data_IF_718950352238
#
_entry.id   IF_718950352238
#
_cell.length_a   1.000
_cell.length_b   1.000
_cell.length_c   1.000
_cell.angle_alpha   90.00
_cell.angle_beta   90.00
_cell.angle_gamma   90.00
#
_symmetry.space_group_name_H-M   'P 1'
#
loop_
_entity.id
_entity.type
_entity.pdbx_description
1 polymer ?
#
# COMPACT_ATOMS: atom_id res chain seq x y z
N UNK A 1 14.06 -20.55 5.22
CA UNK A 1 13.31 -19.75 4.13
C UNK A 1 11.61 -20.13 4.36
N UNK A 2 10.94 -19.12 4.04
CA UNK A 2 9.52 -19.51 4.35
C UNK A 2 9.20 -19.46 3.03
N UNK A 3 7.84 -20.39 2.55
CA UNK A 3 7.22 -20.69 1.19
C UNK A 3 5.88 -20.61 1.83
N UNK A 4 5.01 -19.48 0.68
CA UNK A 4 3.86 -19.69 0.67
C UNK A 4 3.59 -20.06 -0.84
N UNK A 5 2.13 -20.23 -0.82
CA UNK A 5 1.34 -20.61 -2.25
C UNK A 5 0.16 -19.24 -1.83
N UNK A 6 0.37 -18.45 -3.09
CA UNK A 6 -0.81 -17.52 -3.60
C UNK A 6 -1.94 -17.73 -3.79
N UNK A 7 -3.46 -17.80 -3.95
CA UNK A 7 -4.26 -18.47 -4.76
C UNK A 7 -4.81 -16.96 -4.59
N UNK A 8 -5.45 -16.12 -6.17
CA UNK A 8 -6.72 -15.16 -6.75
C UNK A 8 -8.16 -16.03 -6.57
N UNK A 9 -8.87 -15.07 -6.02
CA UNK A 9 -10.27 -15.39 -6.88
C UNK A 9 -11.00 -14.13 -7.10
N UNK A 10 -12.04 -14.13 -7.71
CA UNK A 10 -12.82 -12.48 -7.71
C UNK A 10 -11.63 -11.58 -7.86
N UNK A 11 -10.58 -11.45 -8.13
CA UNK A 11 -9.94 -10.17 -7.99
C UNK A 11 -9.27 -9.94 -6.13
N UNK A 12 -9.57 -11.80 -5.67
CA UNK A 12 -8.67 -11.57 -3.87
C UNK A 12 -7.54 -12.44 -3.77
N UNK A 13 -7.06 -12.03 -3.48
CA UNK A 13 -5.30 -13.08 -3.16
C UNK A 13 -5.65 -13.39 -1.88
N UNK A 14 -5.75 -14.56 -1.86
CA UNK A 14 -5.48 -15.16 -0.37
C UNK A 14 -4.11 -16.11 -0.81
N UNK A 15 -3.54 -16.70 0.74
CA UNK A 15 -2.42 -17.03 0.87
C UNK A 15 -2.53 -18.46 1.83
N UNK A 16 -1.31 -19.24 1.58
CA UNK A 16 -1.35 -20.49 2.64
C UNK A 16 0.36 -20.88 2.95
N UNK A 17 0.98 -21.37 4.07
CA UNK A 17 1.68 -21.56 3.85
C UNK A 17 2.67 -23.10 3.34
N UNK A 18 3.03 -22.79 2.70
CA UNK A 18 3.88 -24.20 2.15
C UNK A 18 5.38 -24.65 2.41
N UNK A 19 5.23 -26.33 2.10
CA UNK A 19 7.17 -26.64 1.79
C UNK A 19 7.09 -26.82 0.84
N UNK A 20 8.34 -25.87 0.53
CA UNK A 20 9.02 -26.18 -1.15
C UNK A 20 9.54 -27.54 -1.24
N UNK A 21 9.53 -28.16 -2.15
CA UNK A 21 9.86 -29.50 -2.56
C UNK A 21 11.05 -28.97 -3.45
N UNK A 22 12.29 -29.30 -3.26
CA UNK A 22 13.82 -28.91 -4.54
C UNK A 22 14.17 -30.20 -4.93
N UNK A 23 13.78 -31.28 -4.53
CA UNK A 23 14.03 -32.16 -5.22
C UNK A 23 13.29 -33.67 -5.14
N UNK A 24 13.23 -34.38 -6.28
CA UNK A 24 12.56 -35.71 -6.26
C UNK A 24 12.38 -36.72 -5.53
N UNK A 25 13.30 -36.67 -4.61
CA UNK A 25 13.47 -37.69 -3.34
C UNK A 25 12.22 -37.13 -2.66
N UNK A 26 12.12 -36.25 -1.99
CA UNK A 26 11.15 -34.96 -1.36
C UNK A 26 10.24 -35.67 -1.76
N UNK A 27 9.63 -35.25 -3.14
CA UNK A 27 8.17 -36.05 -3.55
C UNK A 27 7.62 -37.44 -3.33
N UNK A 28 8.77 -38.43 -3.72
CA UNK A 28 8.20 -39.30 -3.14
C UNK A 28 7.48 -39.83 -1.75
N UNK A 29 8.50 -38.95 -1.05
CA UNK A 29 7.73 -38.72 0.14
C UNK A 29 6.33 -38.41 0.67
N UNK A 30 5.68 -37.14 -0.42
CA UNK A 30 4.39 -37.20 -0.52
C UNK A 30 3.26 -38.37 -1.36
N UNK A 31 4.01 -38.49 -2.37
CA UNK A 31 3.36 -39.70 -3.51
C UNK A 31 3.12 -40.54 -3.09
N UNK A 32 2.72 -41.35 -1.77
CA UNK A 32 2.65 -42.23 -1.20
C UNK A 32 1.22 -42.27 -1.27
N UNK A 33 -0.11 -43.06 -1.64
CA UNK A 33 -1.18 -43.05 -1.66
C UNK A 33 -1.67 -42.76 0.05
N UNK A 34 -1.06 -44.05 0.98
CA UNK A 34 -1.08 -43.76 2.45
C UNK A 34 -0.78 -42.98 3.16
N UNK A 35 0.27 -42.23 2.26
CA UNK A 35 0.71 -41.07 3.35
C UNK A 35 -0.29 -39.44 2.96
N UNK A 36 -0.82 -39.88 1.80
CA UNK A 36 -1.36 -38.58 1.55
C UNK A 36 -3.15 -38.91 2.07
N UNK A 37 -3.62 -40.14 2.46
CA UNK A 37 -4.52 -40.59 3.58
C UNK A 37 -4.19 -40.21 5.07
N UNK A 38 -3.65 -40.56 4.98
CA UNK A 38 -2.80 -40.00 6.62
C UNK A 38 -3.13 -38.27 6.52
N UNK A 39 -2.43 -37.64 5.60
CA UNK A 39 -2.10 -35.88 6.08
C UNK A 39 -4.01 -35.66 5.54
N UNK A 40 -4.73 -35.99 4.74
CA UNK A 40 -6.01 -35.58 4.85
C UNK A 40 -6.80 -35.69 5.95
N UNK A 41 -6.28 -37.23 7.31
CA UNK A 41 -7.10 -37.14 8.17
C UNK A 41 -6.16 -35.78 9.05
N UNK A 42 -5.37 -35.84 9.46
CA UNK A 42 -4.43 -34.81 10.19
C UNK A 42 -4.84 -32.85 10.22
N UNK A 43 -5.01 -33.16 8.41
CA UNK A 43 -5.73 -31.74 8.03
C UNK A 43 -7.08 -31.24 8.96
N UNK A 44 -7.65 -32.42 9.11
CA UNK A 44 -9.07 -31.95 9.64
C UNK A 44 -9.14 -31.47 11.05
N UNK A 45 -8.02 -32.67 11.78
CA UNK A 45 -7.35 -32.40 13.14
C UNK A 45 -6.29 -33.29 13.89
N UNK A 46 -5.68 -33.27 14.44
CA UNK A 46 -4.52 -33.85 15.01
C UNK A 46 -4.73 -35.28 15.42
N UNK A 47 -4.01 -36.29 15.48
CA UNK A 47 -4.70 -38.04 15.80
C UNK A 47 -3.46 -38.64 16.23
N UNK A 48 -3.62 -39.37 16.93
CA UNK A 48 -2.53 -40.59 17.67
C UNK A 48 -2.57 -41.03 16.61
N UNK A 49 -1.51 -42.21 16.24
CA UNK A 49 -1.86 -43.11 15.05
C UNK A 49 -2.31 -44.08 15.24
N UNK A 50 -3.00 -44.70 16.58
CA UNK A 50 -3.69 -45.66 16.54
C UNK A 50 -5.13 -45.23 15.84
N UNK A 51 -5.66 -43.46 15.87
CA UNK A 51 -7.00 -43.39 15.65
C UNK A 51 -6.67 -43.22 14.24
N UNK A 52 -5.40 -42.85 13.85
CA UNK A 52 -5.37 -42.87 12.32
C UNK A 52 -5.76 -44.44 11.59
N UNK A 53 -4.96 -45.39 12.15
CA UNK A 53 -4.86 -46.86 12.10
C UNK A 53 -6.45 -47.17 12.03
N UNK A 54 -7.59 -46.58 12.92
CA UNK A 54 -8.79 -47.06 12.97
C UNK A 54 -9.72 -46.26 11.89
N UNK A 55 -9.49 -45.22 11.49
CA UNK A 55 -10.07 -43.95 10.27
C UNK A 55 -10.18 -45.09 9.10
N UNK A 56 -8.44 -44.99 8.94
CA UNK A 56 -8.35 -45.85 7.87
C UNK A 56 -8.74 -46.97 7.27
N UNK A 57 -8.77 -47.99 8.11
CA UNK A 57 -9.27 -49.02 8.10
C UNK A 57 -7.63 -50.15 8.27
N UNK A 58 -6.48 -49.70 8.58
CA UNK A 58 -5.51 -50.28 8.03
C UNK A 58 -4.80 -50.71 9.30
N UNK A 59 -3.82 -52.02 8.97
CA UNK A 59 -3.68 -52.15 10.13
C UNK A 59 -2.44 -52.03 10.70
N UNK A 60 -2.30 -51.53 12.28
CA UNK A 60 -1.66 -50.47 13.15
C UNK A 60 -0.06 -50.14 12.50
N UNK A 61 0.86 -51.32 12.77
CA UNK A 61 1.90 -51.47 12.54
C UNK A 61 2.39 -50.68 10.92
N UNK A 62 1.64 -51.22 10.20
CA UNK A 62 1.57 -50.16 8.38
C UNK A 62 1.50 -48.89 8.29
N UNK A 63 0.51 -48.37 9.73
CA UNK A 63 0.62 -46.80 9.90
C UNK A 63 1.40 -45.93 10.77
N UNK A 64 1.89 -46.98 11.58
CA UNK A 64 3.40 -46.66 12.40
C UNK A 64 4.56 -46.55 11.54
N UNK A 65 4.56 -47.62 10.50
CA UNK A 65 5.67 -47.19 9.07
C UNK A 65 5.89 -45.76 8.78
N UNK A 66 4.30 -45.62 8.10
CA UNK A 66 4.16 -44.63 7.45
C UNK A 66 4.34 -43.04 7.96
N UNK A 67 4.11 -43.02 9.43
CA UNK A 67 4.42 -42.11 10.53
C UNK A 67 5.62 -42.04 10.87
N UNK A 68 6.54 -43.01 11.54
CA UNK A 68 7.46 -42.71 11.54
C UNK A 68 8.24 -42.17 10.27
N UNK A 69 8.55 -42.59 9.09
CA UNK A 69 8.87 -42.39 7.60
C UNK A 69 8.51 -40.49 7.63
N UNK A 70 7.62 -40.26 7.77
CA UNK A 70 7.29 -38.97 8.11
C UNK A 70 7.49 -37.96 8.71
N UNK A 71 7.08 -38.38 10.34
CA UNK A 71 7.98 -37.56 11.29
C UNK A 71 9.69 -37.43 11.17
N UNK A 72 10.58 -38.34 10.59
CA UNK A 72 11.72 -38.35 10.20
C UNK A 72 12.17 -37.38 9.09
N UNK A 73 11.03 -36.90 7.87
CA UNK A 73 11.40 -36.13 7.14
C UNK A 73 10.65 -34.66 7.61
N UNK A 74 10.31 -34.57 8.59
CA UNK A 74 9.51 -33.33 8.86
C UNK A 74 8.37 -33.28 8.42
N UNK A 75 7.40 -34.24 7.66
CA UNK A 75 6.44 -33.49 7.32
C UNK A 75 5.44 -33.63 8.69
N UNK A 76 5.56 -34.36 9.41
CA UNK A 76 4.62 -34.84 11.07
C UNK A 76 5.60 -33.95 11.96
N UNK A 77 4.88 -33.66 12.78
CA UNK A 77 4.80 -32.57 14.38
C UNK A 77 4.15 -33.33 15.26
N UNK A 78 4.64 -33.14 16.66
CA UNK A 78 4.35 -34.10 17.63
C UNK A 78 3.91 -32.58 18.37
N UNK A 79 2.50 -32.69 18.51
CA UNK A 79 1.49 -31.31 18.63
C UNK A 79 0.96 -31.56 20.14
N UNK A 80 0.64 -32.53 20.58
CA UNK A 80 0.67 -32.81 22.37
C UNK A 80 1.36 -34.29 22.61
N UNK A 81 1.64 -34.38 23.95
CA UNK A 81 1.77 -35.42 24.57
C UNK A 81 1.29 -36.23 25.62
N UNK A 82 0.44 -36.96 25.43
CA UNK A 82 -0.41 -37.45 26.62
C UNK A 82 -0.16 -38.84 27.52
N UNK A 83 -0.30 -38.93 29.14
CA UNK A 83 -0.11 -40.67 29.42
C UNK A 83 -1.15 -41.40 29.16
N UNK A 84 -1.25 -42.57 28.62
CA UNK A 84 -2.25 -43.22 28.36
C UNK A 84 -1.48 -44.79 29.13
N UNK A 85 -2.30 -45.26 30.23
CA UNK A 85 -1.76 -46.67 30.46
C UNK A 85 -0.43 -46.64 30.98
N UNK A 86 0.37 -45.80 31.26
CA UNK A 86 2.00 -45.47 31.63
C UNK A 86 2.29 -45.42 30.96
N UNK A 87 2.13 -45.51 29.46
CA UNK A 87 2.77 -44.97 28.22
C UNK A 87 2.53 -43.72 27.56
N UNK A 88 3.88 -43.09 27.11
CA UNK A 88 3.43 -41.31 26.23
C UNK A 88 2.45 -41.83 25.17
N UNK A 89 1.42 -41.67 24.59
CA UNK A 89 1.10 -41.34 23.39
C UNK A 89 1.22 -39.78 22.85
N UNK A 90 1.58 -39.72 21.62
CA UNK A 90 1.68 -38.56 20.66
C UNK A 90 0.87 -38.23 19.86
N UNK A 91 0.02 -36.95 19.72
CA UNK A 91 -0.87 -36.39 18.90
C UNK A 91 0.25 -35.63 17.87
N UNK A 92 -0.23 -36.15 16.50
CA UNK A 92 0.29 -35.63 15.66
C UNK A 92 -0.33 -34.60 14.30
N UNK A 93 -0.03 -33.60 14.00
CA UNK A 93 0.15 -32.78 12.73
C UNK A 93 0.83 -32.54 11.96
N UNK A 94 0.12 -31.83 10.56
CA UNK A 94 1.19 -31.75 9.41
C UNK A 94 1.51 -30.87 9.62
N UNK A 95 3.09 -30.35 9.64
CA UNK A 95 3.78 -28.90 10.17
C UNK A 95 3.35 -28.33 8.58
N UNK A 96 3.28 -28.84 7.34
CA UNK A 96 2.84 -28.28 6.26
C UNK A 96 1.87 -28.74 5.68
N UNK A 97 0.78 -28.19 4.81
CA UNK A 97 -0.47 -28.86 4.22
C UNK A 97 -0.69 -28.47 2.46
N UNK A 98 0.25 -27.53 2.18
CA UNK A 98 0.57 -27.24 0.98
C UNK A 98 1.87 -27.51 0.79
N UNK A 99 2.24 -28.24 -0.63
CA UNK A 99 3.39 -28.93 -1.11
C UNK A 99 3.82 -27.74 -2.71
N UNK A 100 4.84 -27.30 -2.37
CA UNK A 100 4.85 -26.45 -3.82
C UNK A 100 6.64 -26.92 -4.30
N UNK A 101 6.16 -27.94 -5.39
CA UNK A 101 7.38 -28.36 -6.55
C UNK A 101 7.82 -26.98 -7.49
N UNK A 102 9.01 -26.59 -7.22
CA UNK A 102 9.65 -25.25 -8.23
C UNK A 102 10.84 -25.91 -9.16
N UNK A 103 10.28 -26.03 -10.31
CA UNK A 103 11.15 -26.05 -11.15
C UNK A 103 12.19 -24.60 -11.60
N UNK A 104 11.60 -23.66 -11.10
CA UNK A 104 12.15 -22.43 -11.69
C UNK A 104 13.23 -21.79 -10.76
N UNK A 105 14.57 -21.32 -10.25
CA UNK A 105 15.30 -20.57 -9.76
C UNK A 105 14.76 -19.14 -9.78
N UNK A 106 14.36 -18.52 -10.61
CA UNK A 106 13.88 -17.45 -11.44
C UNK A 106 12.21 -16.67 -10.47
N UNK A 107 12.21 -16.40 -9.39
CA UNK A 107 11.08 -15.64 -8.77
C UNK A 107 11.01 -14.53 -9.04
N UNK A 108 9.22 -13.85 -9.21
CA UNK A 108 8.93 -12.67 -9.37
C UNK A 108 8.76 -11.86 -8.37
N UNK A 109 8.70 -10.85 -8.34
CA UNK A 109 8.82 -10.45 -7.24
C UNK A 109 6.83 -10.13 -7.07
N UNK A 110 6.29 -9.59 -5.89
CA UNK A 110 4.58 -9.18 -5.12
C UNK A 110 4.07 -8.75 -6.12
N UNK A 111 4.69 -7.33 -6.17
CA UNK A 111 4.45 -6.18 -6.17
C UNK A 111 3.76 -6.39 -7.95
N UNK A 112 4.28 -7.07 -8.76
CA UNK A 112 3.93 -7.58 -10.16
C UNK A 112 2.95 -8.31 -10.18
N UNK A 113 2.49 -8.97 -9.18
CA UNK A 113 0.69 -10.02 -9.11
C UNK A 113 -0.05 -8.88 -8.08
N UNK A 114 0.13 -7.87 -7.75
CA UNK A 114 -1.00 -6.76 -7.43
C UNK A 114 -0.79 -6.06 -8.85
N UNK A 115 -2.23 -5.75 -9.26
CA UNK A 115 -2.42 -4.51 -10.87
C UNK A 115 -1.38 -4.27 -10.78
N UNK A 116 -1.47 -4.39 -12.39
CA UNK A 116 -0.69 -3.91 -13.30
C UNK A 116 -0.89 -1.73 -13.21
N UNK A 117 -0.01 -1.42 -12.40
CA UNK A 117 -0.23 -0.03 -12.16
C UNK A 117 -0.08 0.40 -13.79
N UNK A 118 -1.33 2.04 -12.94
CA UNK A 118 -1.15 2.70 -14.66
C UNK A 118 0.02 3.54 -14.67
N UNK A 119 0.62 2.80 -16.18
CA UNK A 119 2.32 3.35 -16.39
C UNK A 119 2.40 5.25 -16.14
N UNK A 120 0.83 6.00 -16.68
CA UNK A 120 1.02 7.38 -16.60
C UNK A 120 0.73 7.58 -15.03
N UNK A 121 0.12 7.12 -14.06
CA UNK A 121 0.12 7.45 -12.98
C UNK A 121 1.82 7.49 -12.09
N UNK A 122 2.37 6.25 -12.55
CA UNK A 122 3.81 5.50 -11.72
C UNK A 122 4.73 6.55 -12.27
N UNK A 123 4.79 7.09 -13.32
CA UNK A 123 5.39 7.78 -14.22
C UNK A 123 5.05 9.28 -13.21
N UNK A 124 3.58 9.37 -13.11
CA UNK A 124 3.57 11.00 -12.70
C UNK A 124 3.86 10.94 -11.14
N UNK A 125 3.73 9.85 -10.56
CA UNK A 125 4.41 9.65 -8.75
C UNK A 125 5.73 9.56 -8.56
N UNK A 126 6.66 9.43 -9.92
CA UNK A 126 8.04 9.30 -9.82
C UNK A 126 8.38 11.22 -9.87
N UNK A 127 9.55 11.86 -8.79
CA UNK A 127 10.40 10.31 -7.82
C UNK A 127 9.63 10.18 -6.46
N UNK A 128 8.42 10.53 -5.98
CA UNK A 128 7.91 10.64 -4.61
C UNK A 128 7.35 9.37 -4.22
N UNK A 129 7.29 8.07 -5.10
CA UNK A 129 7.40 7.25 -4.94
C UNK A 129 8.88 6.19 -5.98
N UNK A 130 8.99 5.65 -5.19
CA UNK A 130 10.22 4.85 -5.94
C UNK A 130 10.64 3.67 -5.15
N UNK A 131 10.96 2.64 -6.55
CA UNK A 131 11.38 0.76 -5.59
C UNK A 131 10.01 0.39 -4.75
N UNK A 132 8.87 0.84 -5.24
CA UNK A 132 7.92 0.80 -4.14
C UNK A 132 7.86 1.36 -2.47
N UNK A 133 8.28 2.06 -2.81
CA UNK A 133 8.42 2.97 -1.24
C UNK A 133 8.60 4.46 -1.03
N UNK A 134 8.50 5.12 0.24
CA UNK A 134 8.11 6.31 -0.24
C UNK A 134 9.32 6.83 -0.12
N UNK A 135 9.66 8.01 -1.05
CA UNK A 135 10.89 9.00 -1.55
C UNK A 135 10.13 10.21 -1.44
N UNK A 136 9.37 10.21 -0.65
CA UNK A 136 9.22 11.83 -0.01
C UNK A 136 8.43 11.77 1.05
N UNK A 137 8.38 13.18 2.24
CA UNK A 137 7.74 13.26 3.40
C UNK A 137 6.41 13.85 2.90
N UNK A 138 5.04 13.56 3.41
CA UNK A 138 4.26 14.64 3.28
C UNK A 138 3.93 15.44 4.39
N UNK A 139 3.90 16.34 4.10
CA UNK A 139 3.50 17.87 4.73
C UNK A 139 2.00 18.09 4.98
N UNK A 140 1.67 18.49 6.22
CA UNK A 140 0.65 19.27 6.10
C UNK A 140 0.57 20.46 7.17
N UNK A 141 0.08 20.98 7.00
CA UNK A 141 -0.03 21.98 8.10
C UNK A 141 -0.44 21.76 9.73
N UNK A 142 0.55 22.85 10.80
CA UNK A 142 0.59 22.55 11.28
C UNK A 142 -1.07 22.94 12.81
N UNK A 143 -1.87 22.30 13.36
CA UNK A 143 -3.19 22.36 14.07
C UNK A 143 -3.03 23.81 14.74
N UNK A 144 -1.36 23.88 15.81
CA UNK A 144 -1.46 24.98 16.41
C UNK A 144 -1.26 26.54 15.59
N UNK A 145 -1.85 27.55 16.17
CA UNK A 145 -2.22 29.09 15.30
C UNK A 145 -0.07 29.25 15.25
N UNK A 146 0.34 29.40 14.32
CA UNK A 146 1.26 29.82 13.82
C UNK A 146 0.96 30.97 12.44
N UNK A 147 2.63 31.45 12.46
CA UNK A 147 2.99 32.26 11.16
C UNK A 147 2.16 33.28 10.95
N UNK A 148 2.15 34.39 9.82
CA UNK A 148 1.54 35.76 9.79
C UNK A 148 0.06 35.52 9.98
N UNK A 149 -0.47 35.08 9.70
CA UNK A 149 -1.89 35.03 9.69
C UNK A 149 -2.85 34.39 11.11
N UNK A 150 -1.98 33.87 12.06
CA UNK A 150 -1.99 32.92 13.23
C UNK A 150 -3.34 31.99 12.61
N UNK A 151 -3.13 31.30 11.51
CA UNK A 151 -4.27 30.52 10.85
C UNK A 151 -3.69 28.83 11.66
N UNK A 152 -5.21 27.90 11.75
CA UNK A 152 -4.98 26.76 12.42
C UNK A 152 -5.02 26.08 11.07
N UNK A 153 -4.47 24.80 10.47
CA UNK A 153 -4.74 23.81 9.41
C UNK A 153 -5.51 23.08 9.99
N UNK A 154 -7.08 23.05 9.10
CA UNK A 154 -8.17 22.56 9.27
C UNK A 154 -8.13 21.12 8.59
N UNK A 155 -7.37 21.23 7.29
CA UNK A 155 -7.51 20.09 6.25
C UNK A 155 -6.46 19.29 5.97
N UNK A 156 -5.43 19.02 7.51
CA UNK A 156 -4.71 17.98 7.55
C UNK A 156 -5.03 16.40 7.00
N UNK A 157 -6.72 16.60 7.52
CA UNK A 157 -6.89 15.02 7.43
C UNK A 157 -7.28 14.66 5.98
N UNK A 158 -7.40 15.42 5.01
CA UNK A 158 -7.20 15.12 3.57
C UNK A 158 -5.88 14.36 3.09
N UNK A 159 -5.11 14.49 4.00
CA UNK A 159 -4.13 13.74 3.30
C UNK A 159 -4.37 12.05 3.97
N UNK A 160 -5.52 11.63 4.07
CA UNK A 160 -5.30 10.42 4.96
C UNK A 160 -5.64 9.26 3.36
N UNK A 161 -6.84 10.13 3.03
CA UNK A 161 -6.93 9.80 1.42
C UNK A 161 -6.16 9.63 0.23
N UNK A 162 -5.42 10.46 0.53
CA UNK A 162 -3.97 10.77 -0.40
C UNK A 162 -2.86 9.64 0.30
N UNK A 163 -3.22 9.16 1.26
CA UNK A 163 -1.62 8.29 1.76
C UNK A 163 -2.23 6.65 1.46
N UNK A 164 -3.83 6.66 1.39
CA UNK A 164 -4.26 5.79 0.99
C UNK A 164 -4.54 5.14 -1.01
N UNK A 165 -4.50 6.29 -1.22
CA UNK A 165 -4.46 6.43 -2.49
C UNK A 165 -2.67 5.98 -2.74
N UNK A 166 -1.93 6.53 -2.48
CA UNK A 166 0.04 6.31 -2.34
C UNK A 166 -0.02 4.55 -2.05
N UNK A 167 -0.81 4.42 -1.24
CA UNK A 167 -0.62 3.00 -0.60
C UNK A 167 -0.81 2.10 -1.71
N UNK A 168 -1.75 2.17 -2.51
CA UNK A 168 -1.71 1.69 -3.86
C UNK A 168 -0.49 1.20 -4.44
N UNK A 169 0.62 2.19 -4.49
CA UNK A 169 1.71 1.88 -5.34
C UNK A 169 2.99 1.63 -4.33
N UNK A 170 3.20 1.81 -3.09
CA UNK A 170 4.24 1.76 -2.33
C UNK A 170 3.70 1.14 -0.97
N UNK A 171 5.00 0.70 -0.42
CA UNK A 171 5.11 0.30 1.17
C UNK A 171 5.33 1.31 2.01
N UNK A 172 4.95 1.83 2.71
CA UNK A 172 5.65 2.88 3.66
C UNK A 172 6.26 2.17 4.85
N UNK A 173 7.74 2.29 4.61
CA UNK A 173 8.90 1.49 5.69
C UNK A 173 8.72 2.50 6.88
N UNK A 174 8.88 3.66 6.37
CA UNK A 174 9.29 4.99 7.58
C UNK A 174 8.01 5.63 8.12
N UNK A 175 8.15 6.48 9.08
CA UNK A 175 6.82 7.50 9.41
C UNK A 175 6.94 8.62 7.98
N UNK A 176 6.10 8.89 7.26
CA UNK A 176 5.57 9.44 6.46
C UNK A 176 5.67 10.94 6.54
N UNK A 177 4.83 11.18 7.35
CA UNK A 177 3.81 12.65 7.75
C UNK A 177 5.43 13.66 8.92
N UNK A 178 5.40 14.99 8.30
CA UNK A 178 5.89 15.90 8.90
C UNK A 178 4.70 17.26 9.15
N UNK A 179 4.64 18.19 9.71
CA UNK A 179 4.44 19.54 9.77
C UNK A 179 5.39 20.22 9.30
N UNK A 180 4.36 21.25 9.03
CA UNK A 180 5.41 22.35 7.77
C UNK A 180 6.56 23.23 8.18
N UNK A 181 6.15 23.29 10.01
CA UNK A 181 6.74 24.59 10.60
C UNK A 181 8.57 23.38 10.75
N UNK A 182 8.13 21.90 10.78
CA UNK A 182 9.54 20.96 10.94
C UNK A 182 10.31 20.93 9.51
N UNK A 183 9.69 21.82 8.21
CA UNK A 183 10.91 21.17 7.14
C UNK A 183 11.76 22.53 6.78
N UNK A 184 12.85 22.21 7.02
CA UNK A 184 14.18 23.46 5.81
C UNK A 184 13.62 22.88 4.90
N UNK A 185 13.65 23.60 3.70
CA UNK A 185 13.56 23.22 2.09
C UNK A 185 14.65 22.85 1.32
N UNK A 186 15.85 23.63 2.43
CA UNK A 186 17.12 23.06 1.56
C UNK A 186 17.52 21.66 2.04
N UNK A 187 17.08 21.54 2.87
CA UNK A 187 17.46 20.15 3.06
C UNK A 187 16.66 18.72 3.08
N UNK A 188 15.80 19.30 2.66
CA UNK A 188 14.82 18.42 2.23
C UNK A 188 14.74 17.75 1.37
N UNK A 189 14.55 16.58 1.07
CA UNK A 189 14.04 15.48 -0.07
C UNK A 189 12.98 16.17 -1.13
N UNK A 190 12.30 15.17 -1.39
CA UNK A 190 10.80 15.37 -2.78
C UNK A 190 10.15 15.53 -1.34
N UNK A 191 9.10 16.32 -1.74
CA UNK A 191 7.97 16.91 -0.38
C UNK A 191 6.68 16.65 -1.34
N UNK A 192 5.90 16.35 -0.43
CA UNK A 192 4.23 16.47 -0.77
C UNK A 192 3.38 17.37 0.10
N UNK A 193 3.04 18.40 -0.63
CA UNK A 193 2.62 19.56 0.74
C UNK A 193 0.94 19.64 0.38
N UNK A 194 0.27 19.01 1.10
CA UNK A 194 -1.07 19.06 1.55
C UNK A 194 -1.58 20.79 2.61
N UNK A 195 -2.33 21.57 1.65
CA UNK A 195 -3.12 22.81 2.26
C UNK A 195 -2.70 23.99 1.69
N UNK A 196 -3.49 24.85 1.53
CA UNK A 196 -2.79 26.07 0.97
C UNK A 196 -1.93 26.94 1.99
N UNK A 197 -1.48 28.12 1.25
CA UNK A 197 -0.49 28.96 1.78
C UNK A 197 -0.66 29.23 3.05
N UNK A 198 -2.15 29.68 3.64
CA UNK A 198 -2.34 30.39 4.65
C UNK A 198 -2.17 28.80 5.52
N UNK A 199 -2.11 28.08 5.42
CA UNK A 199 -2.71 26.42 6.48
C UNK A 199 -0.83 26.07 6.59
N UNK A 200 -0.01 26.08 5.00
CA UNK A 200 0.62 25.24 5.24
C UNK A 200 2.25 26.15 4.63
N UNK A 201 3.13 26.53 5.68
CA UNK A 201 3.84 27.94 5.40
C UNK A 201 5.09 27.47 4.47
N UNK A 202 5.00 26.23 3.88
CA UNK A 202 6.41 25.64 2.94
C UNK A 202 5.79 26.01 2.05
N UNK A 203 4.11 25.83 1.39
CA UNK A 203 3.82 26.08 0.47
C UNK A 203 3.39 27.74 -0.24
N UNK A 204 3.58 29.01 1.07
CA UNK A 204 3.65 29.85 0.74
C UNK A 204 4.76 30.15 0.95
N UNK A 205 6.09 30.22 0.96
CA UNK A 205 7.35 30.01 0.87
C UNK A 205 8.11 29.73 -0.77
N UNK A 206 7.21 29.05 -1.32
CA UNK A 206 7.56 28.64 -2.66
C UNK A 206 6.30 28.80 -3.54
N UNK A 207 5.33 29.73 -3.26
CA UNK A 207 4.54 29.90 -4.20
C UNK A 207 5.12 30.88 -5.33
N UNK A 208 6.16 31.74 -5.30
CA UNK A 208 6.51 32.58 -6.19
C UNK A 208 6.95 31.61 -7.71
N UNK A 209 7.29 29.99 -7.22
CA UNK A 209 8.14 29.32 -8.33
C UNK A 209 7.07 28.45 -8.54
N UNK A 210 5.33 28.43 -8.31
CA UNK A 210 4.55 27.79 -8.91
C UNK A 210 4.29 27.98 -10.36
N UNK A 211 3.83 27.32 -11.04
CA UNK A 211 3.53 28.14 -12.20
C UNK A 211 1.88 28.37 -12.46
N UNK A 212 1.21 28.31 -11.03
CA UNK A 212 -0.04 28.85 -11.07
C UNK A 212 -0.25 29.24 -9.30
N UNK A 213 -0.16 30.43 -8.74
CA UNK A 213 0.17 31.10 -7.72
C UNK A 213 -0.88 31.51 -6.98
N UNK A 214 -1.20 31.29 -5.73
CA UNK A 214 -1.88 32.00 -4.51
C UNK A 214 -1.54 33.29 -4.56
N UNK A 215 -2.92 34.58 -4.50
CA UNK A 215 -2.68 35.48 -4.90
C UNK A 215 -2.56 35.88 -3.25
N UNK A 216 -1.88 36.28 -2.76
CA UNK A 216 -1.81 37.56 -1.10
C UNK A 216 -2.31 38.50 -1.49
N UNK A 217 -2.89 39.13 -2.52
CA UNK A 217 -4.28 40.27 -2.07
C UNK A 217 -5.62 39.84 -2.72
N UNK A 218 -6.17 40.64 -2.69
CA UNK A 218 -7.85 40.74 -3.10
C UNK A 218 -8.23 40.84 -5.04
N UNK A 219 -8.69 39.87 -5.28
CA UNK A 219 -9.23 38.93 -5.26
C UNK A 219 -8.26 37.50 -4.60
N UNK A 220 -8.57 37.00 -3.60
CA UNK A 220 -7.79 35.52 -3.14
C UNK A 220 -8.15 34.69 -4.04
N UNK A 221 -7.36 34.18 -4.61
CA UNK A 221 -7.63 32.87 -5.80
C UNK A 221 -6.02 32.61 -6.13
N UNK A 222 -6.67 31.72 -7.42
CA UNK A 222 -5.15 30.89 -7.74
C UNK A 222 -5.19 31.48 -9.36
N UNK A 223 -4.12 32.29 -9.21
CA UNK A 223 -3.68 32.86 -11.07
C UNK A 223 -3.12 32.32 -11.68
N UNK A 224 -3.61 32.00 -12.80
CA UNK A 224 -2.89 31.39 -13.60
C UNK A 224 -2.30 32.21 -15.31
N UNK A 225 -1.77 31.62 -15.92
CA UNK A 225 -1.70 32.84 -17.23
C UNK A 225 -2.36 32.71 -17.93
N UNK A 226 -3.86 32.18 -17.78
CA UNK A 226 -4.73 32.01 -18.24
C UNK A 226 -5.95 32.93 -17.92
N UNK A 227 -6.67 32.74 -16.86
CA UNK A 227 -7.07 33.94 -15.68
C UNK A 227 -6.83 33.40 -14.67
N UNK A 228 -7.83 34.00 -13.18
CA UNK A 228 -8.12 33.82 -12.16
C UNK A 228 -9.36 33.13 -11.81
N UNK A 229 -8.88 31.67 -10.73
CA UNK A 229 -9.49 31.42 -10.56
C UNK A 229 -9.64 31.63 -8.78
N UNK A 230 -11.49 32.11 -8.25
CA UNK A 230 -11.74 32.72 -6.85
C UNK A 230 -12.89 31.89 -6.48
N UNK A 231 -13.28 30.94 -6.87
CA UNK A 231 -14.51 30.66 -6.32
C UNK A 231 -13.67 29.16 -4.87
N UNK A 232 -14.56 28.88 -3.75
CA UNK A 232 -13.62 28.20 -2.85
C UNK A 232 -13.07 26.85 -2.87
N UNK A 233 -13.92 26.30 -3.32
CA UNK A 233 -13.72 25.07 -4.17
C UNK A 233 -13.05 24.44 -4.87
N UNK A 234 -11.87 25.91 -5.29
CA UNK A 234 -11.00 25.40 -6.02
C UNK A 234 -10.00 25.02 -5.55
N UNK A 235 -9.58 23.61 -6.16
CA UNK A 235 -7.89 23.40 -5.70
C UNK A 235 -7.03 23.54 -6.95
N UNK A 236 -5.71 23.12 -6.08
CA UNK A 236 -4.36 23.10 -7.07
C UNK A 236 -3.95 21.58 -7.14
N UNK A 237 -3.47 21.10 -7.84
CA UNK A 237 -2.36 19.73 -8.18
C UNK A 237 -1.00 20.71 -8.78
N UNK A 238 -0.43 20.97 -8.55
CA UNK A 238 1.32 21.00 -8.52
C UNK A 238 2.36 20.46 -8.71
N UNK A 239 3.23 19.69 -9.60
CA UNK A 239 4.35 19.32 -9.20
C UNK A 239 5.66 19.87 -9.87
N UNK A 240 6.51 19.96 -8.82
CA UNK A 240 7.68 21.12 -9.73
C UNK A 240 8.71 20.56 -9.14
N UNK A 241 9.87 21.22 -9.85
CA UNK A 241 11.19 20.92 -8.93
C UNK A 241 11.36 21.56 -7.71
N UNK A 242 12.32 21.21 -6.47
CA UNK A 242 12.24 22.29 -5.46
C UNK A 242 12.84 23.20 -5.69
N UNK A 243 12.73 24.02 -5.55
CA UNK A 243 13.54 25.64 -5.99
C UNK A 243 14.71 26.13 -4.92
N UNK A 244 14.71 25.09 -4.28
CA UNK A 244 16.03 25.36 -2.92
C UNK A 244 16.99 23.62 -3.34
N UNK A 245 16.35 22.72 -3.80
CA UNK A 245 17.10 21.70 -4.15
C UNK A 245 16.48 20.90 -5.38
N UNK A 246 17.06 21.50 -6.81
CA UNK A 246 16.41 21.00 -8.15
C UNK A 246 16.42 19.65 -8.32
N UNK A 247 17.40 18.79 -7.76
CA UNK A 247 17.25 17.34 -7.69
C UNK A 247 16.05 16.75 -7.31
N UNK A 248 15.39 17.65 -6.18
CA UNK A 248 14.33 17.23 -6.21
C UNK A 248 12.69 17.77 -6.54
N UNK A 249 11.82 16.99 -6.44
CA UNK A 249 10.45 17.70 -6.01
C UNK A 249 9.78 17.84 -5.62
N UNK A 250 8.82 19.20 -5.57
CA UNK A 250 7.47 19.39 -4.67
C UNK A 250 5.99 18.87 -5.67
N UNK A 251 5.09 18.13 -4.37
CA UNK A 251 3.91 17.95 -5.43
C UNK A 251 3.02 19.01 -3.96
N UNK A 252 1.97 20.14 -4.79
CA UNK A 252 1.65 20.77 -4.11
C UNK A 252 0.11 20.54 -4.20
N UNK A 253 -0.68 19.93 -3.56
CA UNK A 253 -2.64 19.62 -3.53
C UNK A 253 -2.67 20.07 -2.51
N UNK A 254 -3.29 21.66 -3.02
CA UNK A 254 -3.88 22.76 -2.29
C UNK A 254 -5.16 23.30 -2.79
N UNK A 255 -5.99 23.77 -2.03
CA UNK A 255 -6.91 24.95 -2.68
C UNK A 255 -7.09 26.65 -1.70
N UNK A 256 -7.91 27.23 -2.28
CA UNK A 256 -8.49 28.65 -2.02
C UNK A 256 -8.23 28.07 -0.53
N UNK A 257 -9.26 27.49 -0.23
CA UNK A 257 -9.95 26.87 0.78
C UNK A 257 -9.59 25.58 1.47
N UNK A 258 -10.30 25.15 2.65
CA UNK A 258 -10.49 23.95 2.79
C UNK A 258 -11.37 22.89 1.90
N UNK A 259 -11.90 23.38 1.66
CA UNK A 259 -13.07 22.35 0.53
C UNK A 259 -12.48 22.57 -0.80
N UNK A 260 -11.56 23.54 -1.41
CA UNK A 260 -10.59 23.54 -2.59
C UNK A 260 -9.43 22.64 -2.24
N UNK A 261 -8.92 22.19 -1.36
CA UNK A 261 -7.83 21.24 -0.77
C UNK A 261 -8.49 19.80 -0.70
N UNK A 262 -9.95 19.95 -0.35
CA UNK A 262 -10.23 18.44 -0.70
C UNK A 262 -10.74 18.28 -1.94
N UNK A 263 -11.14 19.26 -2.76
CA UNK A 263 -11.18 18.96 -4.19
C UNK A 263 -9.77 18.68 -4.94
N UNK A 264 -9.33 19.09 -4.84
CA UNK A 264 -7.57 18.57 -4.61
C UNK A 264 -7.33 17.22 -5.06
N UNK A 265 -7.57 16.89 -3.34
CA UNK A 265 -7.01 15.57 -2.79
C UNK A 265 -8.16 14.33 -3.75
N UNK A 266 -9.28 14.75 -3.62
CA UNK A 266 -10.43 14.31 -4.78
C UNK A 266 -9.81 13.60 -6.20
N UNK A 267 -9.76 14.99 -6.64
CA UNK A 267 -8.60 14.88 -8.21
C UNK A 267 -7.84 13.97 -8.02
N UNK A 268 -7.16 13.91 -7.65
CA UNK A 268 -6.04 13.29 -7.78
C UNK A 268 -5.97 11.64 -7.10
N UNK A 269 -6.87 11.09 -5.80
CA UNK A 269 -6.86 10.09 -5.52
C UNK A 269 -8.36 9.54 -6.09
N UNK A 270 -9.34 10.25 -7.21
CA UNK A 270 -10.12 9.55 -7.45
C UNK A 270 -10.59 9.40 -9.03
N UNK A 271 -9.77 10.78 -9.41
CA UNK A 271 -10.44 11.48 -10.86
C UNK A 271 -8.81 11.07 -10.99
N UNK A 272 -7.88 10.64 -10.98
CA UNK A 272 -6.35 10.73 -10.87
C UNK A 272 -5.92 10.95 -12.21
N UNK A 273 -6.90 9.60 -13.60
CA UNK A 273 -6.07 10.19 -15.02
C UNK A 273 -6.76 11.14 -15.89
N UNK A 274 -7.84 11.82 -15.62
CA UNK A 274 -8.80 13.12 -15.76
C UNK A 274 -7.63 14.41 -15.28
N UNK A 275 -7.35 14.21 -14.04
CA UNK A 275 -6.38 15.39 -13.64
C UNK A 275 -4.96 15.43 -14.02
N UNK A 276 -4.28 14.31 -14.32
CA UNK A 276 -3.14 14.58 -15.06
C UNK A 276 -2.98 13.92 -16.54
N UNK A 277 -4.15 14.20 -17.27
CA UNK A 277 -4.49 13.97 -18.65
C UNK A 277 -3.51 14.44 -19.11
N UNK A 278 -2.67 15.70 -19.30
CA UNK A 278 -2.08 16.54 -19.92
C UNK A 278 -0.45 15.83 -19.47
N UNK A 279 -0.24 15.39 -18.25
CA UNK A 279 1.15 15.01 -17.92
C UNK A 279 1.53 14.34 -19.16
N UNK A 280 2.87 14.37 -19.66
CA UNK A 280 3.36 13.93 -20.66
C UNK A 280 5.54 13.52 -20.40
N UNK A 281 5.33 13.72 -18.88
CA UNK A 281 6.53 13.52 -18.42
C UNK A 281 7.47 14.67 -18.09
N UNK A 282 7.01 16.23 -18.59
CA UNK A 282 7.22 17.23 -18.20
C UNK A 282 7.91 17.53 -16.75
N UNK A 283 9.10 18.46 -15.88
CA UNK A 283 9.19 18.35 -14.89
C UNK A 283 8.01 19.52 -14.32
N UNK A 284 7.85 20.15 -14.86
CA UNK A 284 6.48 21.44 -14.32
C UNK A 284 5.06 20.81 -14.69
N UNK A 285 4.33 20.70 -13.81
CA UNK A 285 3.15 20.24 -14.22
C UNK A 285 2.00 21.03 -13.07
N UNK A 286 0.81 21.40 -13.39
CA UNK A 286 -0.26 21.83 -12.72
C UNK A 286 -1.54 21.34 -13.47
N UNK A 287 -2.62 21.38 -12.93
CA UNK A 287 -4.25 20.89 -12.62
C UNK A 287 -4.98 22.59 -12.03
N UNK A 288 -5.67 22.31 -12.21
CA UNK A 288 -6.67 23.93 -11.79
C UNK A 288 -7.98 22.89 -11.90
N UNK A 289 -8.75 22.74 -10.53
CA UNK A 289 -10.02 21.97 -10.50
C UNK A 289 -11.04 22.51 -9.47
N UNK A 290 -12.23 22.18 -10.33
CA UNK A 290 -13.36 22.61 -9.12
C UNK A 290 -14.10 21.34 -8.71
N UNK A 291 -13.81 21.36 -7.43
CA UNK A 291 -15.28 20.28 -6.66
C UNK A 291 -16.77 20.78 -6.96
N UNK A 292 -17.15 19.93 -7.12
CA UNK A 292 -18.76 19.85 -6.76
C UNK A 292 -19.39 18.61 -6.26
N UNK A 293 -20.49 19.61 -5.43
CA UNK A 293 -21.52 18.42 -4.81
C UNK A 293 -22.76 18.33 -5.30
N UNK A 294 -22.87 17.24 -6.15
CA UNK A 294 -24.00 16.74 -7.56
C UNK A 294 -24.90 15.83 -6.66
N UNK A 295 -24.60 14.86 -5.61
CA UNK A 295 -25.89 14.25 -4.71
C UNK A 295 -26.54 15.83 -3.32
N UNK A 296 -25.48 16.48 -3.34
CA UNK A 296 -26.50 18.12 -2.55
C UNK A 296 -26.22 17.52 -1.15
N UNK A 297 -25.20 16.33 -0.83
CA UNK A 297 -25.14 15.65 0.91
C UNK A 297 -24.11 16.66 1.48
N UNK A 298 -23.52 18.09 0.76
CA UNK A 298 -22.73 19.02 0.86
C UNK A 298 -21.27 18.94 1.23
N UNK A 299 -20.89 17.23 0.52
CA UNK A 299 -19.48 17.02 0.50
C UNK A 299 -18.99 17.35 -1.29
N UNK A 300 -17.98 17.53 -1.51
CA UNK A 300 -17.72 17.55 -2.91
C UNK A 300 -17.71 16.03 -3.10
N UNK A 301 -18.27 15.38 -4.40
CA UNK A 301 -18.34 14.05 -4.88
C UNK A 301 -17.60 13.99 -6.14
N UNK A 302 -17.58 15.45 -7.02
CA UNK A 302 -16.94 15.41 -8.27
C UNK A 302 -15.98 16.47 -8.49
N UNK A 303 -15.25 16.49 -9.63
CA UNK A 303 -14.64 17.24 -10.13
C UNK A 303 -14.49 17.64 -11.30
N UNK A 304 -14.39 18.76 -12.00
CA UNK A 304 -13.99 19.49 -13.14
C UNK A 304 -11.98 19.67 -13.46
N UNK A 305 -11.80 19.36 -14.48
CA UNK A 305 -10.86 19.89 -14.78
C UNK A 305 -10.23 21.40 -15.62
N UNK A 306 -10.16 22.55 -14.84
CA UNK A 306 -10.34 23.73 -15.60
C UNK A 306 -9.21 24.49 -16.30
N UNK A 307 -8.35 24.00 -15.87
CA UNK A 307 -6.76 24.20 -16.37
C UNK A 307 -5.62 22.46 -16.44
#
# INVERSE_FOLDING_TARGET
MKTYVLKEENNKLSYSEAALVDNPSSLKIIDHPTRLRILNLLAKKPMYPAQIAKELKMHEQKVYYHIKQMTNSGLLEIVEREEIRGTVAKKLAPKYLNFVFSLSKNWKKLDGLIEKKDPLIETFLTPFVKDNDLNAKIVVGSPDPHGPHKARARDGHYAIDLALFLGQYLVASEFSTKLDVDIDLKQSKNLILVGGPVTNLVVGKINDFLPAKFSEKRPWGIVTKKQTYTEESIGMISKVPNPYSPEHFILVIAGIRFIGTKSAVLALTKFTKQTIHRFTGQKEFHAIVQGFDLDGDGKIDSIEVLE
#
